data_IF_597471627654
#
_entry.id   IF_597471627654
#
_cell.length_a   1.000
_cell.length_b   1.000
_cell.length_c   1.000
_cell.angle_alpha   90.00
_cell.angle_beta   90.00
_cell.angle_gamma   90.00
#
_symmetry.space_group_name_H-M   'P 1'
#
loop_
_entity.id
_entity.type
_entity.pdbx_description
1 polymer ?
#
# COMPACT_ATOMS: atom_id res chain seq x y z
N UNK A 1 0.41 0.91 13.84
CA UNK A 1 0.14 1.33 12.54
C UNK A 1 0.19 2.78 12.07
N UNK A 2 0.70 3.26 10.66
CA UNK A 2 1.26 4.46 10.25
C UNK A 2 -0.30 5.26 9.27
N UNK A 3 -0.84 6.49 9.45
CA UNK A 3 -1.58 7.05 8.70
C UNK A 3 -0.54 8.03 7.40
N UNK A 4 -1.11 7.55 6.08
CA UNK A 4 -0.43 7.98 5.02
C UNK A 4 -0.97 9.18 4.58
N UNK A 5 -1.09 10.47 4.28
CA UNK A 5 -1.74 11.42 3.51
C UNK A 5 -1.09 12.11 2.73
N UNK A 6 -2.01 12.40 1.43
CA UNK A 6 -1.78 13.32 0.05
C UNK A 6 -2.99 14.60 0.48
N UNK A 7 -2.19 15.22 0.12
CA UNK A 7 -3.15 16.70 0.95
C UNK A 7 -4.14 17.38 0.16
N UNK A 8 -3.97 16.68 -1.18
CA UNK A 8 -4.70 16.54 -2.68
C UNK A 8 -5.95 16.00 -2.69
N UNK A 9 -5.89 14.80 -1.37
CA UNK A 9 -6.56 13.74 -1.53
C UNK A 9 -7.16 13.23 -0.33
N UNK A 10 -7.14 14.40 0.90
CA UNK A 10 -7.55 13.89 1.94
C UNK A 10 -8.84 14.11 2.00
N UNK A 11 -9.49 13.04 2.54
CA UNK A 11 -11.25 13.02 2.88
C UNK A 11 -11.51 13.29 4.28
N UNK A 12 -11.87 14.18 5.08
CA UNK A 12 -12.59 14.31 6.47
C UNK A 12 -13.09 12.89 6.88
N UNK A 13 -12.95 12.89 8.16
CA UNK A 13 -13.21 11.71 8.52
C UNK A 13 -12.93 10.04 8.21
N UNK A 14 -11.43 9.77 6.97
CA UNK A 14 -11.21 8.92 6.63
C UNK A 14 -10.61 8.15 7.49
N UNK A 15 -9.87 8.70 8.64
CA UNK A 15 -8.61 8.10 9.57
C UNK A 15 -10.22 7.16 10.61
N UNK A 16 -11.21 7.91 11.10
CA UNK A 16 -12.01 7.73 12.04
C UNK A 16 -12.68 6.02 10.92
N UNK A 17 -13.13 6.29 9.97
CA UNK A 17 -13.42 5.18 9.11
C UNK A 17 -12.57 4.14 9.01
N UNK A 18 -11.29 4.27 9.17
CA UNK A 18 -10.22 3.17 8.81
C UNK A 18 -10.42 2.56 10.46
N UNK A 19 -10.44 3.50 11.36
CA UNK A 19 -10.12 2.95 12.98
C UNK A 19 -11.66 2.46 13.60
N UNK A 20 -13.12 2.90 12.69
CA UNK A 20 -13.95 2.20 13.23
C UNK A 20 -14.16 1.08 12.30
N UNK A 21 -13.84 1.03 11.15
CA UNK A 21 -13.82 -0.43 10.63
C UNK A 21 -13.00 -1.88 11.49
N UNK A 22 -11.58 -1.83 11.56
CA UNK A 22 -11.18 -2.31 12.45
C UNK A 22 -11.54 -2.54 13.37
N UNK A 23 -12.01 -1.82 14.52
CA UNK A 23 -12.87 -1.75 15.73
C UNK A 23 -13.91 -2.50 15.48
N UNK A 24 -14.52 -2.52 14.58
CA UNK A 24 -16.10 -3.05 14.33
C UNK A 24 -15.14 -4.98 13.80
N UNK A 25 -14.60 -5.32 13.71
CA UNK A 25 -14.13 -6.09 13.40
C UNK A 25 -12.99 -6.95 14.64
N UNK A 26 -12.76 -6.17 15.80
CA UNK A 26 -12.64 -6.92 16.75
C UNK A 26 -10.74 -7.04 16.74
N UNK A 27 -10.29 -5.78 15.37
CA UNK A 27 -8.90 -6.19 14.81
C UNK A 27 -7.93 -4.88 15.56
N UNK A 28 -7.52 -5.38 16.78
CA UNK A 28 -6.54 -4.28 17.88
C UNK A 28 -5.57 -4.12 17.03
N UNK A 29 -4.76 -3.45 17.36
CA UNK A 29 -3.33 -2.35 17.07
C UNK A 29 -2.55 -2.33 18.32
N UNK A 30 -1.57 -2.89 18.63
CA UNK A 30 -0.45 -2.64 19.66
C UNK A 30 0.11 -1.30 19.52
N UNK A 31 0.06 -0.45 18.35
CA UNK A 31 1.11 1.19 18.61
C UNK A 31 0.06 1.43 16.86
N UNK A 32 0.10 2.81 17.27
CA UNK A 32 -0.36 3.79 15.97
C UNK A 32 -1.19 4.94 16.66
N UNK A 33 -2.06 5.22 15.88
CA UNK A 33 -3.57 6.45 15.73
C UNK A 33 -3.81 6.08 17.29
N UNK A 34 -4.28 6.77 18.44
CA UNK A 34 -5.46 6.38 19.82
C UNK A 34 -4.30 5.75 20.67
N UNK A 35 -3.56 4.79 20.26
CA UNK A 35 -3.00 4.12 21.20
C UNK A 35 -1.52 4.59 21.44
N UNK A 36 -0.76 5.38 20.73
CA UNK A 36 0.51 5.14 21.12
C UNK A 36 1.52 4.23 20.42
N UNK A 37 2.68 4.61 21.11
CA UNK A 37 3.73 3.98 20.95
C UNK A 37 5.20 4.71 21.16
N UNK A 38 6.11 3.84 20.45
CA UNK A 38 7.52 4.08 21.23
C UNK A 38 7.90 4.43 19.44
N UNK A 39 7.44 4.51 18.36
CA UNK A 39 7.75 5.05 16.55
C UNK A 39 6.94 6.02 16.51
N UNK A 40 6.25 6.83 17.40
CA UNK A 40 5.40 7.82 17.16
C UNK A 40 6.43 9.26 16.21
N UNK A 41 5.73 10.74 15.77
CA UNK A 41 4.16 10.43 15.76
C UNK A 41 3.83 9.60 14.12
N UNK A 42 2.71 9.00 14.04
CA UNK A 42 1.50 7.99 13.30
C UNK A 42 1.19 8.18 12.48
N UNK A 43 0.73 9.81 12.24
CA UNK A 43 0.45 10.71 11.14
C UNK A 43 1.15 11.59 10.38
N UNK A 44 1.40 10.76 9.19
CA UNK A 44 2.52 11.30 8.30
C UNK A 44 2.86 13.30 7.87
N UNK A 45 1.62 13.72 8.41
CA UNK A 45 1.58 15.02 7.85
C UNK A 45 2.42 15.88 9.06
N UNK A 46 2.61 14.74 10.26
CA UNK A 46 3.58 14.95 11.36
C UNK A 46 5.04 14.98 11.59
N UNK A 47 5.44 14.00 10.54
CA UNK A 47 6.91 13.38 9.79
C UNK A 47 7.39 14.37 8.99
N UNK A 48 7.12 15.06 8.16
CA UNK A 48 7.46 15.84 7.22
C UNK A 48 9.10 16.24 7.54
N UNK A 49 9.51 16.75 7.92
CA UNK A 49 10.94 16.63 8.46
C UNK A 49 11.94 15.49 8.03
N UNK A 50 11.56 14.45 8.75
CA UNK A 50 12.14 13.27 8.33
C UNK A 50 12.12 13.42 7.08
N UNK A 51 11.25 12.93 6.37
CA UNK A 51 11.40 12.75 4.60
C UNK A 51 12.18 13.27 3.82
N UNK A 52 11.97 15.17 4.37
CA UNK A 52 12.45 16.30 4.01
C UNK A 52 14.13 16.18 4.14
N UNK A 53 14.93 15.37 5.09
CA UNK A 53 16.09 15.33 5.67
C UNK A 53 16.61 14.17 5.09
N UNK A 54 16.10 12.95 4.78
CA UNK A 54 16.24 11.82 4.00
C UNK A 54 16.58 12.41 2.37
N UNK A 55 15.40 12.86 2.43
CA UNK A 55 15.39 13.14 0.56
C UNK A 55 16.56 14.11 0.46
N UNK A 56 16.78 14.99 1.06
CA UNK A 56 17.89 16.02 1.28
C UNK A 56 19.27 15.19 1.36
N UNK A 57 19.46 14.32 2.33
CA UNK A 57 21.13 13.16 2.27
C UNK A 57 21.18 12.32 1.15
N UNK A 58 19.89 11.88 0.75
CA UNK A 58 20.29 11.45 -0.75
C UNK A 58 20.40 12.31 -1.88
N UNK A 59 20.41 13.66 -2.05
CA UNK A 59 20.91 14.53 -2.92
C UNK A 59 22.56 14.44 -2.51
N UNK A 60 22.63 14.81 -1.38
CA UNK A 60 24.25 15.37 -0.95
C UNK A 60 24.83 14.17 -1.26
N UNK A 61 24.26 12.17 -1.46
CA UNK A 61 25.11 11.39 -1.71
C UNK A 61 25.11 11.02 -3.34
N UNK A 62 24.63 11.94 -4.36
CA UNK A 62 24.40 11.80 -5.13
C UNK A 62 23.48 10.72 -6.02
N UNK A 63 22.51 10.45 -4.80
CA UNK A 63 21.77 9.59 -5.03
C UNK A 63 19.89 9.41 -5.66
N UNK A 64 20.18 11.37 -5.28
CA UNK A 64 18.95 11.59 -5.86
C UNK A 64 19.38 13.25 -5.91
N UNK A 65 18.65 13.83 -7.31
CA UNK A 65 18.62 15.27 -7.82
C UNK A 65 17.28 16.00 -7.62
N UNK A 66 17.43 17.42 -7.53
CA UNK A 66 16.48 18.27 -8.23
C UNK A 66 16.21 18.55 -9.16
N UNK A 67 14.89 18.52 -9.69
CA UNK A 67 14.12 18.56 -10.77
C UNK A 67 13.35 19.85 -11.19
N UNK A 68 13.67 20.91 -11.83
CA UNK A 68 13.16 21.76 -11.92
C UNK A 68 11.91 21.87 -13.29
N UNK A 69 11.70 20.39 -13.69
CA UNK A 69 10.56 20.62 -14.70
C UNK A 69 9.44 21.49 -14.49
N UNK A 70 8.45 21.97 -15.45
CA UNK A 70 7.40 22.37 -14.90
C UNK A 70 6.32 21.57 -15.16
N UNK A 71 5.25 22.02 -14.93
CA UNK A 71 3.74 21.01 -15.33
C UNK A 71 3.85 20.63 -16.45
N UNK A 72 3.97 21.79 -17.54
CA UNK A 72 3.03 22.13 -19.13
C UNK A 72 4.63 21.13 -19.41
N UNK A 73 5.62 21.46 -18.99
CA UNK A 73 6.87 20.30 -19.63
C UNK A 73 6.86 19.02 -19.58
N UNK A 74 6.16 18.54 -19.12
CA UNK A 74 6.44 17.01 -18.52
C UNK A 74 4.87 16.83 -19.00
N UNK A 75 3.84 17.48 -19.27
CA UNK A 75 2.97 17.15 -19.83
C UNK A 75 3.23 16.79 -21.23
N UNK A 76 3.57 18.00 -21.93
CA UNK A 76 3.97 18.00 -23.75
C UNK A 76 5.10 17.00 -23.70
N UNK A 77 6.15 16.23 -23.14
CA UNK A 77 6.98 15.24 -23.10
C UNK A 77 5.84 14.24 -23.24
N UNK A 78 5.09 13.62 -22.24
CA UNK A 78 3.82 12.78 -21.72
C UNK A 78 3.24 12.45 -23.40
N UNK A 79 2.71 13.85 -23.70
CA UNK A 79 1.88 13.51 -25.11
C UNK A 79 2.44 13.29 -25.95
N UNK A 80 4.02 13.73 -26.20
CA UNK A 80 5.01 13.54 -27.66
C UNK A 80 5.55 11.95 -27.32
N UNK A 81 5.73 11.24 -25.85
CA UNK A 81 5.75 9.60 -25.93
C UNK A 81 4.86 9.20 -26.58
N UNK A 82 3.62 9.43 -26.12
CA UNK A 82 2.15 8.61 -26.61
C UNK A 82 1.81 8.87 -27.79
N UNK A 83 1.88 9.89 -28.74
CA UNK A 83 1.71 9.71 -29.94
C UNK A 83 2.75 9.13 -30.56
N UNK A 84 4.46 8.41 -30.31
CA UNK A 84 5.55 7.60 -30.25
C UNK A 84 5.19 6.46 -30.49
N UNK A 85 4.00 6.23 -29.38
CA UNK A 85 3.45 4.79 -28.88
C UNK A 85 4.65 4.29 -27.66
N UNK A 86 5.58 5.08 -27.56
CA UNK A 86 6.46 5.02 -25.92
C UNK A 86 5.96 5.27 -24.67
N UNK A 87 5.95 4.23 -23.63
CA UNK A 87 5.86 4.56 -22.17
C UNK A 87 5.90 5.50 -21.32
N UNK A 88 5.11 6.18 -21.13
CA UNK A 88 5.20 7.31 -20.36
C UNK A 88 6.18 7.59 -19.28
N UNK A 89 6.77 8.36 -19.32
CA UNK A 89 8.20 8.58 -18.40
C UNK A 89 9.12 9.85 -18.23
N UNK A 90 9.30 9.86 -17.10
CA UNK A 90 10.56 10.58 -17.28
C UNK A 90 11.78 10.51 -18.10
N UNK A 91 11.99 11.70 -18.64
CA UNK A 91 13.47 11.64 -19.68
C UNK A 91 14.82 11.84 -19.10
N UNK A 92 14.99 12.11 -17.93
CA UNK A 92 15.85 12.34 -17.32
C UNK A 92 16.72 13.61 -17.05
N UNK A 93 15.81 14.80 -17.76
CA UNK A 93 17.00 15.91 -18.64
C UNK A 93 17.64 17.08 -17.16
N UNK A 94 16.94 16.45 -15.87
CA UNK A 94 17.73 17.40 -15.03
C UNK A 94 18.50 16.26 -14.22
N UNK A 95 18.78 15.56 -14.50
CA UNK A 95 19.26 14.27 -13.30
C UNK A 95 20.96 14.38 -13.62
N UNK A 96 21.78 14.99 -14.51
CA UNK A 96 23.06 15.69 -14.14
C UNK A 96 23.49 16.99 -14.26
N UNK A 97 22.37 17.91 -14.02
CA UNK A 97 22.23 19.11 -14.18
C UNK A 97 22.81 19.65 -12.45
N UNK A 98 23.99 20.58 -12.82
CA UNK A 98 24.31 21.17 -10.92
C UNK A 98 23.41 21.99 -10.17
N UNK A 99 23.24 22.10 -9.25
CA UNK A 99 22.06 22.29 -8.07
C UNK A 99 22.56 23.81 -8.34
N UNK A 100 21.48 24.47 -8.82
CA UNK A 100 21.57 25.93 -8.44
C UNK A 100 21.27 26.62 -7.27
N UNK A 101 21.99 27.78 -7.00
CA UNK A 101 21.30 28.21 -5.46
C UNK A 101 20.42 29.25 -5.64
N UNK A 102 19.75 29.07 -6.80
CA UNK A 102 18.55 29.97 -6.91
C UNK A 102 17.16 28.76 -6.28
N UNK A 103 16.32 29.93 -5.69
CA UNK A 103 15.18 29.41 -5.03
C UNK A 103 14.10 29.50 -5.74
N UNK A 104 14.25 27.89 -7.10
CA UNK A 104 13.40 27.77 -8.28
C UNK A 104 12.54 26.76 -7.75
N UNK A 105 11.30 26.21 -7.48
CA UNK A 105 10.23 25.67 -7.26
C UNK A 105 11.12 24.28 -7.92
N UNK A 106 11.34 23.30 -6.97
CA UNK A 106 11.55 22.20 -7.55
C UNK A 106 10.69 20.66 -6.64
N UNK A 107 11.01 19.52 -7.37
CA UNK A 107 10.83 18.09 -6.92
C UNK A 107 12.14 17.36 -6.60
N UNK A 108 12.19 16.64 -5.32
CA UNK A 108 13.42 15.77 -5.43
C UNK A 108 13.09 14.38 -6.04
N UNK A 109 13.86 14.01 -7.02
CA UNK A 109 13.77 12.52 -7.75
C UNK A 109 14.76 12.03 -7.31
N UNK A 110 14.73 10.45 -7.70
CA UNK A 110 15.32 9.36 -7.39
C UNK A 110 16.42 9.06 -8.58
N UNK A 111 17.87 9.26 -8.29
CA UNK A 111 18.52 8.59 -9.09
C UNK A 111 18.04 6.89 -9.98
N UNK A 112 17.28 6.38 -10.23
CA UNK A 112 17.02 5.14 -10.51
C UNK A 112 18.01 4.65 -11.49
N UNK A 113 19.00 3.05 -10.99
CA UNK A 113 19.89 2.59 -11.90
C UNK A 113 19.18 2.81 -13.48
N UNK A 114 19.78 2.70 -14.23
CA UNK A 114 19.70 2.97 -15.99
C UNK A 114 19.79 1.21 -16.32
N UNK A 115 20.89 0.81 -16.08
CA UNK A 115 21.25 -0.48 -16.53
C UNK A 115 21.24 -1.67 -15.57
N UNK A 116 20.69 -2.67 -15.70
CA UNK A 116 21.05 -3.83 -15.13
C UNK A 116 19.08 -4.69 -15.18
N UNK A 117 19.27 -4.97 -13.73
CA UNK A 117 17.96 -5.57 -13.24
C UNK A 117 17.85 -5.76 -11.70
N UNK A 118 16.83 -5.34 -10.84
CA UNK A 118 16.45 -5.00 -9.56
C UNK A 118 15.32 -6.35 -9.07
N UNK A 119 15.97 -7.16 -8.62
CA UNK A 119 15.40 -8.30 -7.76
C UNK A 119 15.23 -8.25 -6.69
N UNK A 120 14.01 -8.99 -6.08
CA UNK A 120 13.95 -9.16 -4.76
C UNK A 120 12.58 -10.90 -4.55
N UNK A 121 12.65 -10.91 -2.97
CA UNK A 121 12.02 -12.29 -3.20
C UNK A 121 10.68 -11.51 -2.24
N UNK A 122 9.22 -12.40 -2.43
CA UNK A 122 8.33 -12.40 -2.10
C UNK A 122 7.72 -13.64 -1.54
N UNK A 123 7.25 -13.10 -0.64
CA UNK A 123 6.74 -14.15 0.58
C UNK A 123 5.36 -15.20 -0.79
N UNK A 124 4.56 -14.54 -1.28
CA UNK A 124 3.76 -15.17 -2.09
C UNK A 124 4.34 -15.41 -3.24
N UNK A 125 5.10 -14.70 -4.29
CA UNK A 125 5.58 -14.63 -5.59
C UNK A 125 6.73 -15.29 -5.90
N UNK A 126 7.48 -15.09 -4.78
CA UNK A 126 9.00 -15.78 -4.99
C UNK A 126 9.81 -15.10 -5.49
N UNK A 127 10.51 -15.43 -6.11
CA UNK A 127 11.43 -14.24 -6.98
C UNK A 127 10.96 -13.32 -8.22
N UNK A 128 11.36 -12.36 -7.80
CA UNK A 128 10.38 -11.09 -8.89
C UNK A 128 11.72 -10.34 -9.48
N UNK A 129 11.54 -10.09 -10.71
CA UNK A 129 12.53 -9.20 -11.28
C UNK A 129 12.15 -8.74 -12.31
N UNK A 130 12.73 -7.26 -12.17
CA UNK A 130 12.42 -6.24 -13.40
C UNK A 130 13.95 -5.22 -13.33
N UNK A 131 13.81 -5.12 -15.44
CA UNK A 131 14.53 -4.77 -15.69
C UNK A 131 14.30 -3.35 -15.48
N UNK A 132 16.03 -2.82 -15.20
CA UNK A 132 15.89 -1.20 -14.62
C UNK A 132 15.68 0.13 -15.58
N UNK A 133 15.62 -0.20 -17.02
CA UNK A 133 15.33 0.32 -18.35
C UNK A 133 13.89 0.41 -18.25
N UNK A 134 12.69 -0.29 -17.90
CA UNK A 134 11.62 0.01 -17.52
C UNK A 134 11.10 1.39 -15.99
N UNK A 135 11.70 1.57 -15.61
CA UNK A 135 11.85 2.24 -14.24
C UNK A 135 12.73 3.74 -14.67
N UNK A 136 11.42 4.38 -14.72
CA UNK A 136 12.03 5.76 -14.53
C UNK A 136 12.56 6.50 -13.17
N UNK A 137 13.08 7.78 -13.33
CA UNK A 137 13.55 8.80 -11.85
C UNK A 137 12.38 9.06 -11.42
N UNK A 138 11.34 8.72 -10.40
CA UNK A 138 10.29 9.15 -9.55
C UNK A 138 10.74 9.98 -8.52
N UNK A 139 9.56 10.58 -8.68
CA UNK A 139 9.68 11.74 -7.82
C UNK A 139 9.29 11.17 -6.38
N UNK A 140 10.52 11.80 -5.58
CA UNK A 140 10.27 10.87 -4.28
C UNK A 140 9.61 12.11 -3.14
N UNK A 141 10.10 13.80 -3.49
CA UNK A 141 9.37 14.66 -2.31
C UNK A 141 9.08 15.70 -3.24
N UNK A 142 7.93 16.19 -3.11
CA UNK A 142 7.09 17.47 -4.09
C UNK A 142 7.71 18.28 -3.48
N UNK A 143 6.92 19.35 -4.45
CA UNK A 143 7.59 21.03 -3.86
C UNK A 143 6.97 21.29 -2.77
N UNK A 144 5.56 21.12 -2.51
CA UNK A 144 4.60 21.05 -1.24
C UNK A 144 5.56 20.57 -0.21
N UNK A 145 6.89 20.04 -0.34
CA UNK A 145 7.57 19.56 0.75
C UNK A 145 6.65 17.88 1.39
N UNK A 146 5.48 17.44 0.69
CA UNK A 146 5.18 16.21 0.98
C UNK A 146 6.17 15.26 0.26
N UNK A 147 6.38 14.35 0.83
CA UNK A 147 6.47 12.99 -0.07
C UNK A 147 5.95 12.37 -0.49
N UNK A 148 6.63 11.42 -1.72
CA UNK A 148 5.42 10.61 -2.57
C UNK A 148 5.24 9.00 -2.00
N UNK A 149 4.08 8.40 -2.29
CA UNK A 149 3.81 7.20 -1.61
C UNK A 149 5.49 6.14 -1.35
N UNK A 150 6.21 6.46 -2.42
CA UNK A 150 7.59 5.53 -2.55
C UNK A 150 9.06 6.05 -1.52
N UNK A 151 9.07 7.12 -1.44
CA UNK A 151 9.66 8.03 -0.10
C UNK A 151 9.29 7.67 1.46
N UNK A 152 7.73 7.71 1.31
CA UNK A 152 7.01 7.72 2.66
C UNK A 152 7.51 6.45 3.62
N UNK A 153 6.68 5.38 2.55
CA UNK A 153 6.76 4.13 3.10
C UNK A 153 8.24 3.40 3.54
N UNK A 154 8.93 3.84 2.46
CA UNK A 154 10.44 3.14 3.09
C UNK A 154 11.08 3.75 4.69
N UNK A 155 10.72 5.37 4.49
CA UNK A 155 11.33 5.91 5.65
C UNK A 155 10.48 5.52 6.90
N UNK A 156 9.24 5.26 6.64
CA UNK A 156 8.02 4.79 7.95
C UNK A 156 8.91 3.38 8.40
N UNK A 157 8.35 2.57 7.58
CA UNK A 157 8.73 1.03 7.75
C UNK A 157 10.13 1.09 7.77
N UNK A 158 11.14 1.34 7.73
CA UNK A 158 12.41 1.30 8.47
C UNK A 158 12.69 2.06 9.93
N UNK A 159 12.07 3.44 10.31
CA UNK A 159 11.77 4.07 11.51
C UNK A 159 11.13 3.63 12.03
N UNK A 160 9.94 2.80 11.90
CA UNK A 160 9.07 1.84 12.67
C UNK A 160 9.45 0.36 12.57
N UNK A 161 10.61 0.19 12.15
CA UNK A 161 10.81 -1.47 12.78
C UNK A 161 9.73 -2.23 12.56
N UNK A 162 9.36 -2.04 10.67
CA UNK A 162 8.28 -2.78 10.15
C UNK A 162 9.11 -3.89 9.36
N UNK A 163 8.77 -5.34 9.79
CA UNK A 163 9.34 -6.41 9.39
C UNK A 163 8.44 -7.04 8.23
N UNK A 164 7.48 -7.01 8.15
CA UNK A 164 6.21 -7.85 6.66
C UNK A 164 5.69 -6.54 6.08
N UNK A 165 6.02 -6.35 4.90
CA UNK A 165 4.70 -5.30 4.37
C UNK A 165 4.32 -6.21 3.35
N UNK A 166 2.50 -6.35 3.77
CA UNK A 166 1.44 -7.13 3.23
C UNK A 166 0.86 -6.39 2.27
N UNK A 167 0.64 -6.44 1.42
CA UNK A 167 -0.58 -5.50 0.02
C UNK A 167 -0.47 -5.82 -0.89
N UNK A 168 -1.84 -5.44 -1.50
CA UNK A 168 -2.43 -5.71 -2.78
C UNK A 168 -1.02 -5.58 -3.78
N UNK A 169 -1.24 -6.98 -4.84
CA UNK A 169 -0.14 -6.94 -5.99
C UNK A 169 -0.19 -5.79 -7.17
N UNK A 170 -0.95 -5.12 -7.02
CA UNK A 170 -0.71 -3.60 -7.87
C UNK A 170 0.18 -3.11 -7.42
N UNK A 171 1.12 -3.10 -5.92
CA UNK A 171 2.28 -2.62 -6.09
C UNK A 171 3.34 -3.26 -6.06
N UNK A 172 3.09 -4.64 -6.64
CA UNK A 172 4.35 -5.05 -7.40
C UNK A 172 5.01 -4.61 -8.01
N UNK A 173 5.13 -3.76 -9.20
CA UNK A 173 5.46 -3.13 -10.04
C UNK A 173 6.03 -1.89 -9.38
N UNK A 174 5.60 -1.09 -8.15
CA UNK A 174 6.16 -0.65 -7.98
C UNK A 174 7.28 -0.49 -6.71
N UNK A 175 7.74 -1.83 -6.25
CA UNK A 175 8.61 -2.51 -5.28
C UNK A 175 10.19 -2.62 -5.76
N UNK A 176 10.30 -2.32 -6.85
CA UNK A 176 11.87 -2.14 -7.35
C UNK A 176 12.28 -0.65 -7.32
N UNK A 177 11.30 0.33 -7.03
CA UNK A 177 12.01 1.37 -6.48
C UNK A 177 12.15 1.91 -4.86
N UNK A 178 11.27 1.02 -4.25
CA UNK A 178 11.33 0.72 -2.49
C UNK A 178 12.73 0.27 -2.23
N UNK A 179 12.81 -0.79 -2.92
CA UNK A 179 14.36 -1.80 -2.65
C UNK A 179 15.56 -0.89 -3.30
N UNK A 180 15.46 -0.12 -4.12
CA UNK A 180 16.26 0.92 -4.58
C UNK A 180 16.42 1.95 -3.77
N UNK A 181 15.47 2.40 -2.83
CA UNK A 181 15.81 3.54 -1.76
C UNK A 181 16.22 2.68 -0.32
N UNK A 182 16.08 1.53 -0.65
CA UNK A 182 16.18 0.80 0.45
C UNK A 182 18.07 0.71 0.65
N UNK A 183 18.64 0.42 -0.84
CA UNK A 183 19.66 -0.23 -0.89
C UNK A 183 20.73 1.23 -0.51
N UNK A 184 19.86 2.49 -1.31
CA UNK A 184 20.57 3.76 -1.20
C UNK A 184 20.91 4.54 0.07
N UNK A 185 20.12 4.27 1.26
CA UNK A 185 19.81 4.35 2.63
C UNK A 185 20.80 3.24 3.68
N UNK A 186 21.35 2.32 2.67
CA UNK A 186 21.87 1.58 3.36
C UNK A 186 21.04 0.72 4.52
N UNK A 187 19.84 0.68 4.31
CA UNK A 187 18.19 0.24 5.28
C UNK A 187 18.13 -1.41 4.81
N UNK A 188 18.50 -2.42 5.56
CA UNK A 188 17.67 -4.02 5.15
C UNK A 188 15.90 -3.64 4.98
N UNK A 189 15.54 -4.03 3.79
CA UNK A 189 14.29 -3.86 3.73
C UNK A 189 13.52 -4.95 4.82
N UNK A 190 12.27 -4.85 4.69
CA UNK A 190 11.38 -5.77 4.97
C UNK A 190 10.96 -6.99 3.94
N UNK A 191 10.34 -7.98 4.65
CA UNK A 191 9.96 -9.34 3.88
C UNK A 191 8.73 -8.70 3.20
N UNK A 192 8.47 -8.60 2.07
CA UNK A 192 7.31 -8.34 1.05
C UNK A 192 6.65 -9.55 0.51
N UNK A 193 5.20 -9.60 1.02
CA UNK A 193 4.17 -10.06 0.39
C UNK A 193 2.72 -9.77 -0.46
N UNK A 194 2.83 -9.79 -2.14
CA UNK A 194 2.12 -9.35 -2.56
C UNK A 194 0.73 -10.23 -2.58
N UNK A 195 -0.31 -9.61 -1.83
CA UNK A 195 -1.78 -10.46 -2.33
C UNK A 195 -2.39 -10.22 -3.34
N UNK A 196 -3.05 -11.45 -3.41
CA UNK A 196 -4.36 -11.02 -5.31
C UNK A 196 -4.76 -10.32 -4.47
N UNK A 197 -5.04 -9.76 -6.37
CA UNK A 197 -6.23 -8.21 -6.17
C UNK A 197 -7.68 -9.32 -5.78
N UNK A 198 -8.34 -8.53 -4.78
CA UNK A 198 -9.80 -8.83 -5.04
C UNK A 198 -10.45 -8.23 -6.15
N UNK A 199 -11.47 -9.39 -6.63
CA UNK A 199 -12.30 -8.74 -7.44
C UNK A 199 -13.34 -9.36 -7.55
N UNK A 200 -14.59 -8.33 -8.63
CA UNK A 200 -16.27 -8.56 -8.58
C UNK A 200 -15.97 -10.04 -9.19
N UNK A 201 -17.65 -9.95 -9.65
CA UNK A 201 -18.26 -10.99 -10.44
C UNK A 201 -17.77 -11.00 -11.79
N UNK A 202 -17.48 -10.18 -12.55
CA UNK A 202 -17.04 -9.93 -13.84
C UNK A 202 -15.49 -9.67 -13.54
N UNK A 203 -14.80 -10.35 -12.73
CA UNK A 203 -13.49 -10.51 -12.35
C UNK A 203 -12.38 -9.08 -12.88
N UNK A 204 -13.22 -7.99 -12.87
CA UNK A 204 -12.26 -7.13 -12.95
C UNK A 204 -12.35 -6.42 -11.22
N UNK A 205 -11.19 -5.51 -11.29
CA UNK A 205 -10.85 -5.14 -9.83
C UNK A 205 -11.88 -4.34 -8.83
N UNK A 206 -12.55 -5.15 -7.83
CA UNK A 206 -13.38 -4.68 -7.16
C UNK A 206 -13.35 -3.09 -7.03
N UNK A 207 -14.53 -2.74 -7.04
CA UNK A 207 -14.70 -1.14 -7.34
C UNK A 207 -16.22 -0.78 -6.50
N UNK A 208 -16.24 0.36 -6.61
CA UNK A 208 -17.84 0.54 -6.29
C UNK A 208 -18.56 0.82 -7.31
N UNK A 209 -18.56 0.43 -8.60
CA UNK A 209 -19.39 -0.36 -9.36
C UNK A 209 -20.30 -1.22 -9.09
N UNK A 210 -19.44 -2.27 -8.07
CA UNK A 210 -19.46 -3.84 -7.85
C UNK A 210 -20.79 -3.94 -6.33
N UNK A 211 -20.97 -2.67 -5.60
CA UNK A 211 -21.89 -2.58 -4.65
C UNK A 211 -20.97 -1.89 -3.73
N UNK A 212 -20.95 -2.12 -2.39
CA UNK A 212 -20.76 -1.61 -1.32
C UNK A 212 -18.90 -2.21 -1.16
N UNK A 213 -18.34 -1.34 -1.05
CA UNK A 213 -16.73 -1.60 -0.83
C UNK A 213 -15.74 -1.46 0.47
N UNK A 214 -17.22 -0.48 1.44
CA UNK A 214 -16.46 -0.42 2.80
C UNK A 214 -17.42 -1.49 3.61
N UNK A 215 -16.16 -1.71 4.41
CA UNK A 215 -16.38 -3.11 5.65
C UNK A 215 -17.89 -2.27 6.53
N UNK A 216 -17.70 -0.97 6.79
CA UNK A 216 -19.03 -0.60 7.83
C UNK A 216 -20.61 -0.06 7.12
N UNK A 217 -20.57 -0.24 5.51
CA UNK A 217 -21.68 -0.10 4.96
C UNK A 217 -22.12 -1.48 4.83
N UNK A 218 -21.65 -2.80 5.49
CA UNK A 218 -21.69 -3.82 5.68
C UNK A 218 -22.21 -4.15 7.16
N UNK A 219 -21.95 -3.58 7.69
CA UNK A 219 -22.04 -3.15 8.85
C UNK A 219 -23.60 -3.24 9.50
N UNK A 220 -23.55 -1.69 8.59
CA UNK A 220 -24.64 -0.83 8.82
C UNK A 220 -26.20 -1.81 8.20
N UNK A 221 -25.89 -2.52 7.03
CA UNK A 221 -26.74 -3.61 6.53
C UNK A 221 -26.95 -4.84 7.15
N UNK A 222 -26.57 -4.89 8.43
CA UNK A 222 -26.79 -5.81 9.73
C UNK A 222 -26.03 -7.57 9.62
N UNK A 223 -24.67 -7.28 8.61
CA UNK A 223 -23.60 -7.90 8.61
C UNK A 223 -22.68 -7.97 9.99
N UNK A 224 -22.67 -9.41 10.48
CA UNK A 224 -22.63 -9.66 11.87
C UNK A 224 -20.29 -9.67 11.40
N UNK A 225 -19.61 -8.83 13.07
CA UNK A 225 -17.85 -8.98 12.66
C UNK A 225 -17.64 -10.08 12.63
N UNK A 226 -17.98 -11.00 12.85
CA UNK A 226 -17.59 -12.44 12.76
C UNK A 226 -17.74 -13.47 11.59
N UNK A 227 -18.61 -13.04 10.68
CA UNK A 227 -19.05 -13.42 9.32
C UNK A 227 -18.10 -12.98 8.50
N UNK A 228 -18.04 -11.45 8.77
CA UNK A 228 -17.16 -10.17 7.89
C UNK A 228 -15.82 -10.94 7.81
N UNK A 229 -15.56 -11.09 9.31
CA UNK A 229 -13.85 -11.30 9.25
C UNK A 229 -13.61 -12.48 8.86
N UNK A 230 -14.36 -13.86 9.18
CA UNK A 230 -14.08 -14.76 8.53
C UNK A 230 -14.37 -14.65 6.69
N UNK A 231 -15.32 -14.29 6.18
CA UNK A 231 -15.24 -14.04 4.74
C UNK A 231 -13.96 -13.25 4.28
N UNK A 232 -13.29 -12.72 5.20
CA UNK A 232 -12.23 -11.76 4.57
C UNK A 232 -10.85 -12.25 4.53
N UNK A 233 -10.97 -13.11 5.81
CA UNK A 233 -9.92 -14.38 5.76
C UNK A 233 -9.48 -15.12 4.83
N UNK A 234 -11.07 -15.49 4.20
CA UNK A 234 -11.15 -16.52 3.18
C UNK A 234 -10.91 -15.47 1.60
N UNK A 235 -10.51 -14.69 1.23
CA UNK A 235 -10.31 -13.69 -0.03
C UNK A 235 -8.87 -13.89 -0.47
N UNK A 236 -8.81 -15.31 -0.65
CA UNK A 236 -7.47 -15.94 -1.33
C UNK A 236 -6.44 -16.41 -0.50
N UNK A 237 -6.73 -17.14 0.84
CA UNK A 237 -7.11 -17.91 1.54
C UNK A 237 -7.11 -19.01 1.86
N UNK A 238 -6.62 -19.96 2.05
CA UNK A 238 -7.58 -21.35 2.97
C UNK A 238 -6.77 -22.12 3.72
N UNK A 239 -7.87 -22.78 4.63
CA UNK A 239 -7.08 -23.59 5.72
C UNK A 239 -7.17 -25.31 5.14
N UNK A 240 -8.16 -25.33 4.46
CA UNK A 240 -8.28 -26.84 2.85
C UNK A 240 -9.21 -26.48 1.91
N UNK A 241 -9.28 -27.40 1.56
CA UNK A 241 -10.22 -27.09 0.28
C UNK A 241 -12.16 -27.41 0.99
N UNK A 242 -12.14 -27.29 1.99
CA UNK A 242 -13.53 -28.00 2.56
C UNK A 242 -14.23 -26.43 3.76
N UNK A 243 -13.02 -25.87 4.56
CA UNK A 243 -13.42 -25.68 5.80
C UNK A 243 -13.88 -24.45 5.51
N UNK A 244 -14.70 -23.92 5.70
CA UNK A 244 -15.10 -22.25 5.41
C UNK A 244 -15.59 -21.41 6.48
N UNK A 245 -16.01 -22.01 7.21
CA UNK A 245 -16.68 -21.50 9.19
C UNK A 245 -15.18 -21.64 9.38
N UNK A 246 -14.89 -20.48 10.33
CA UNK A 246 -14.07 -20.69 11.37
C UNK A 246 -14.58 -19.40 12.22
N UNK A 247 -13.75 -19.80 13.66
CA UNK A 247 -13.99 -18.69 14.34
C UNK A 247 -12.26 -17.77 14.26
N UNK A 248 -12.24 -16.56 14.76
CA UNK A 248 -11.56 -15.79 14.83
C UNK A 248 -9.90 -16.51 15.53
N UNK A 249 -10.12 -17.32 16.73
CA UNK A 249 -9.28 -17.91 17.29
C UNK A 249 -8.25 -19.12 15.90
N UNK A 250 -9.76 -19.88 15.89
CA UNK A 250 -8.90 -21.22 14.69
C UNK A 250 -8.39 -20.43 13.61
N UNK A 251 -9.06 -19.22 13.13
CA UNK A 251 -8.04 -18.55 12.08
C UNK A 251 -6.44 -18.40 12.63
N UNK A 252 -6.87 -17.40 13.68
CA UNK A 252 -5.24 -17.40 14.21
C UNK A 252 -4.48 -18.16 14.48
N UNK A 253 -4.70 -19.23 15.16
CA UNK A 253 -4.53 -20.73 14.94
C UNK A 253 -3.71 -21.13 13.55
N UNK A 254 -4.55 -21.51 12.59
CA UNK A 254 -4.19 -21.72 11.32
C UNK A 254 -3.64 -21.02 10.25
N UNK A 255 -3.19 -19.58 10.41
CA UNK A 255 -3.00 -19.05 9.27
C UNK A 255 -1.68 -18.93 9.24
N UNK A 256 -1.09 -18.82 7.97
CA UNK A 256 0.01 -18.66 7.15
C UNK A 256 -0.07 -18.51 5.99
N UNK A 257 1.19 -17.33 5.81
CA UNK A 257 1.41 -17.09 4.54
C UNK A 257 1.75 -17.81 3.25
N UNK A 258 2.16 -19.07 3.47
CA UNK A 258 2.31 -19.72 2.19
C UNK A 258 1.05 -20.38 1.81
N UNK A 259 0.29 -20.34 2.51
CA UNK A 259 -1.27 -21.24 1.73
C UNK A 259 -2.07 -19.28 1.49
N UNK A 260 -1.38 -18.62 1.07
CA UNK A 260 -2.00 -17.32 0.26
C UNK A 260 -1.88 -17.51 -1.10
N UNK A 261 -3.21 -17.74 -1.60
CA UNK A 261 -3.25 -18.21 -3.30
C UNK A 261 -2.52 -16.92 -4.17
N UNK A 262 -1.68 -17.44 -5.20
CA UNK A 262 -1.41 -16.10 -6.36
C UNK A 262 -2.69 -15.77 -7.41
N UNK A 263 -3.60 -16.34 -7.35
CA UNK A 263 -5.27 -16.04 -8.21
C UNK A 263 -5.66 -15.13 -7.62
N UNK A 264 -6.38 -14.07 -8.51
CA UNK A 264 -7.53 -12.83 -7.31
C UNK A 264 -8.93 -13.53 -7.60
N UNK A 265 -8.82 -13.32 -5.73
CA UNK A 265 -9.80 -13.71 -5.30
C UNK A 265 -11.22 -13.04 -5.62
N UNK A 266 -12.53 -13.47 -5.97
CA UNK A 266 -13.72 -13.31 -6.33
C UNK A 266 -14.72 -12.70 -4.79
N UNK A 267 -14.80 -11.62 -4.57
CA UNK A 267 -15.93 -11.48 -3.88
C UNK A 267 -17.01 -11.68 -4.42
N UNK A 268 -17.61 -12.50 -3.60
CA UNK A 268 -18.89 -13.38 -3.57
C UNK A 268 -20.16 -12.52 -2.27
N UNK A 269 -20.93 -12.12 -3.03
CA UNK A 269 -21.76 -11.60 -1.51
C UNK A 269 -22.37 -12.48 -1.35
N UNK A 270 -23.14 -13.21 -2.12
CA UNK A 270 -23.90 -14.31 -2.03
C UNK A 270 -23.28 -15.33 -0.88
N UNK A 271 -22.11 -15.81 -0.82
CA UNK A 271 -21.59 -16.31 -0.21
C UNK A 271 -20.97 -16.04 1.57
N UNK A 272 -20.63 -14.37 1.54
CA UNK A 272 -20.79 -13.46 2.67
C UNK A 272 -22.56 -13.51 3.70
N UNK A 273 -23.27 -13.39 2.63
CA UNK A 273 -24.66 -13.68 2.96
C UNK A 273 -25.34 -15.06 3.46
N UNK A 274 -24.72 -15.95 3.36
CA UNK A 274 -24.83 -17.07 3.58
C UNK A 274 -24.28 -17.26 4.99
N UNK A 275 -22.83 -17.30 4.65
CA UNK A 275 -22.03 -17.04 5.99
C UNK A 275 -22.73 -15.95 7.05
N UNK A 276 -23.28 -15.16 7.05
CA UNK A 276 -23.81 -14.44 7.87
C UNK A 276 -25.05 -15.09 8.44
N UNK A 277 -26.34 -15.68 7.70
CA UNK A 277 -27.08 -16.37 7.95
C UNK A 277 -26.63 -17.70 8.70
N UNK A 278 -25.56 -18.32 8.40
CA UNK A 278 -25.07 -19.38 9.60
C UNK A 278 -24.79 -19.06 10.52
N UNK A 279 -23.62 -17.90 10.82
CA UNK A 279 -23.67 -17.04 12.38
C UNK A 279 -24.70 -16.88 13.19
N UNK A 280 -25.54 -15.91 12.58
CA UNK A 280 -26.89 -15.81 13.25
C UNK A 280 -27.21 -17.09 13.66
N UNK A 281 -27.39 -18.23 13.10
CA UNK A 281 -28.64 -18.91 13.05
C UNK A 281 -27.58 -20.06 14.76
N UNK A 282 -26.38 -19.86 14.61
CA UNK A 282 -25.48 -20.45 15.75
C UNK A 282 -25.79 -19.43 17.11
N UNK A 283 -26.47 -17.98 17.04
CA UNK A 283 -26.42 -16.96 18.10
C UNK A 283 -27.42 -17.66 19.01
N UNK A 284 -27.43 -17.27 20.52
CA UNK A 284 -28.29 -17.69 21.63
C UNK A 284 -29.11 -16.41 21.60
N UNK A 285 -30.15 -16.91 22.00
CA UNK A 285 -31.60 -15.93 21.78
C UNK A 285 -30.70 -14.48 22.66
N UNK A 286 -30.52 -14.78 23.36
CA UNK A 286 -29.40 -13.68 24.21
C UNK A 286 -28.68 -12.43 23.86
N UNK A 287 -28.39 -13.27 22.28
CA UNK A 287 -27.01 -12.75 21.85
C UNK A 287 -27.76 -11.47 20.67
N UNK A 288 -28.72 -12.37 19.92
CA UNK A 288 -29.91 -11.41 18.91
C UNK A 288 -30.64 -10.58 19.76
N UNK A 289 -30.97 -10.38 21.11
CA UNK A 289 -31.07 -9.20 21.57
C UNK A 289 -30.35 -8.03 22.08
N UNK A 290 -28.72 -8.58 21.53
CA UNK A 290 -28.07 -6.62 22.09
C UNK A 290 -28.28 -6.37 20.26
#
# INVERSE_FOLDING_TARGET
MCIRQDVSRTVEGALESILGALEWLALDWDEGPRVGGNYGPYVQSERLHLYQDIAEKLVAEDKAYYCYCTSERLKLMREDQTQRKQPPGYDRTCRDLPTTEEQIPHVIRFKFPVDGETSFNDLIRGEVKFSNHTVDDFVMLKSDGYPTYHLANVVDDHLMDITHVLRAEEWLSSTPKHVKIYDALGYDPPLFAHLPLILGPDRSKLSKRHGEVSVLQYRDMGYLPEAMFNFLALLGWALDDHTELMSISELIENFSIERIGKAGAIFSLEKLTWMNGTYIRQMTSSDLSK
#
